data_IF_634453435565
#
_entry.id   IF_634453435565
#
_cell.length_a   1.000
_cell.length_b   1.000
_cell.length_c   1.000
_cell.angle_alpha   90.00
_cell.angle_beta   90.00
_cell.angle_gamma   90.00
#
_symmetry.space_group_name_H-M   'P 1'
#
loop_
_entity.id
_entity.type
_entity.pdbx_description
1 polymer ?
#
# COMPACT_ATOMS: atom_id res chain seq x y z
N UNK A 1 29.65 -14.53 1.27
CA UNK A 1 29.81 -13.66 0.28
C UNK A 1 29.33 -12.78 -0.29
N UNK A 2 28.90 -11.50 0.05
CA UNK A 2 28.58 -10.62 -1.21
C UNK A 2 29.12 -10.64 -2.35
N UNK A 3 28.88 -10.86 -3.80
CA UNK A 3 29.20 -10.53 -5.06
C UNK A 3 29.69 -8.66 -4.77
N UNK A 4 31.01 -8.48 -5.08
CA UNK A 4 31.63 -7.25 -4.74
C UNK A 4 30.56 -6.31 -5.93
N UNK A 5 30.03 -7.12 -7.21
CA UNK A 5 29.33 -6.19 -8.21
C UNK A 5 28.11 -5.65 -7.36
N UNK A 6 27.45 -6.67 -6.46
CA UNK A 6 26.24 -5.68 -6.01
C UNK A 6 26.67 -4.99 -4.68
N UNK A 7 27.67 -4.55 -4.47
CA UNK A 7 27.97 -3.51 -3.86
C UNK A 7 28.43 -2.40 -4.12
N UNK A 8 29.13 -3.15 -4.89
CA UNK A 8 29.11 -1.17 -6.21
C UNK A 8 27.94 -0.53 -7.00
N UNK A 9 26.87 -1.30 -6.77
CA UNK A 9 25.62 -0.86 -7.24
C UNK A 9 24.97 -0.20 -6.09
N UNK A 10 25.42 -1.00 -5.29
CA UNK A 10 24.58 0.40 -3.71
C UNK A 10 25.48 1.09 -3.53
N UNK A 11 26.78 1.32 -3.83
CA UNK A 11 27.69 2.31 -3.16
C UNK A 11 27.19 3.69 -4.11
N UNK A 12 27.17 3.26 -5.34
CA UNK A 12 26.86 4.50 -6.36
C UNK A 12 25.38 5.19 -5.87
N UNK A 13 24.44 4.39 -5.47
CA UNK A 13 23.37 4.88 -4.99
C UNK A 13 23.42 5.32 -3.63
N UNK A 14 24.11 5.57 -3.00
CA UNK A 14 24.64 5.83 -1.30
C UNK A 14 25.41 7.32 -1.68
N UNK A 15 25.85 7.61 -2.22
CA UNK A 15 26.97 8.72 -2.28
C UNK A 15 26.87 9.72 -3.40
N UNK A 16 24.88 10.05 -3.37
CA UNK A 16 24.91 11.20 -3.82
C UNK A 16 24.54 12.27 -2.83
N UNK A 17 25.40 13.29 -3.29
CA UNK A 17 25.38 14.50 -1.58
C UNK A 17 24.28 15.27 -1.37
N UNK A 18 23.89 15.20 -0.13
CA UNK A 18 22.82 15.50 0.92
C UNK A 18 22.81 17.21 0.37
N UNK A 19 22.75 17.41 -0.59
CA UNK A 19 22.47 19.36 -0.73
C UNK A 19 22.31 19.58 -2.01
N UNK A 20 21.10 19.71 -2.49
CA UNK A 20 20.47 20.22 -3.16
C UNK A 20 18.96 20.62 -2.91
N UNK A 21 18.85 22.34 -2.61
CA UNK A 21 17.23 22.69 -2.78
C UNK A 21 16.32 21.82 -3.61
N UNK A 22 15.51 20.94 -2.78
CA UNK A 22 14.27 20.53 -3.44
C UNK A 22 13.39 21.45 -4.00
N UNK A 23 14.03 21.51 -5.68
CA UNK A 23 13.04 22.23 -6.84
C UNK A 23 12.36 21.38 -7.27
N UNK A 24 11.24 21.49 -7.48
CA UNK A 24 9.52 20.39 -7.59
C UNK A 24 10.44 20.18 -9.09
N UNK A 25 10.61 18.90 -8.83
CA UNK A 25 10.78 17.68 -9.84
C UNK A 25 9.79 17.86 -11.86
N UNK A 26 10.30 18.70 -12.42
CA UNK A 26 9.77 18.86 -13.24
C UNK A 26 9.81 17.25 -13.93
N UNK A 27 9.05 16.44 -14.26
CA UNK A 27 9.36 14.86 -15.15
C UNK A 27 10.22 14.83 -15.82
N UNK A 28 11.31 14.12 -15.40
CA UNK A 28 12.36 13.32 -15.77
C UNK A 28 12.22 12.71 -16.78
N UNK A 29 12.43 13.74 -17.97
CA UNK A 29 12.31 12.86 -19.85
C UNK A 29 13.73 11.57 -19.33
N UNK A 30 12.61 10.47 -20.00
CA UNK A 30 13.48 9.12 -20.02
C UNK A 30 14.49 9.14 -20.95
N UNK A 31 15.61 10.16 -20.73
CA UNK A 31 17.01 10.19 -21.60
C UNK A 31 17.95 9.16 -20.05
N UNK A 32 18.26 8.08 -20.82
CA UNK A 32 19.42 7.65 -20.18
C UNK A 32 19.51 6.80 -19.09
N UNK A 33 18.90 5.90 -18.25
CA UNK A 33 19.39 4.82 -17.59
C UNK A 33 19.21 3.53 -18.58
N UNK A 34 20.82 3.24 -18.47
CA UNK A 34 21.56 2.01 -18.93
C UNK A 34 20.93 0.68 -17.71
N UNK A 35 19.92 0.36 -17.76
CA UNK A 35 20.22 -0.74 -16.77
C UNK A 35 21.23 -2.05 -17.00
N UNK A 36 21.98 -2.92 -16.08
CA UNK A 36 23.41 -3.46 -16.44
C UNK A 36 22.79 -4.75 -17.26
N UNK A 37 23.20 -5.01 -17.97
CA UNK A 37 22.86 -6.07 -18.91
C UNK A 37 22.70 -7.24 -18.68
N UNK A 38 22.93 -7.71 -17.20
CA UNK A 38 22.19 -9.19 -16.70
C UNK A 38 21.75 -8.93 -15.10
N UNK A 39 20.61 -8.34 -15.29
CA UNK A 39 19.67 -9.49 -13.70
C UNK A 39 19.22 -10.16 -14.66
N UNK A 40 19.11 -11.68 -14.13
CA UNK A 40 18.31 -12.69 -14.28
C UNK A 40 17.09 -12.56 -13.75
N UNK A 41 15.87 -11.26 -13.87
CA UNK A 41 14.74 -11.49 -13.98
C UNK A 41 13.90 -12.37 -14.61
N UNK A 42 14.01 -13.67 -13.78
CA UNK A 42 12.41 -14.54 -14.66
C UNK A 42 11.29 -13.70 -14.03
N UNK A 43 10.86 -12.71 -14.92
CA UNK A 43 9.69 -12.10 -15.52
C UNK A 43 8.32 -13.51 -15.62
N UNK A 44 7.68 -13.66 -14.90
CA UNK A 44 6.11 -14.41 -15.36
C UNK A 44 5.93 -13.18 -16.53
N UNK A 45 6.03 -14.11 -17.52
CA UNK A 45 4.70 -13.33 -18.76
C UNK A 45 4.15 -12.41 -18.96
N UNK A 46 5.65 -11.17 -19.07
CA UNK A 46 4.84 -10.18 -19.24
C UNK A 46 4.23 -9.75 -20.58
N UNK A 47 4.38 -10.19 -21.41
CA UNK A 47 3.00 -10.10 -22.50
C UNK A 47 1.58 -10.67 -22.39
N UNK A 48 0.94 -11.12 -21.18
CA UNK A 48 -0.55 -11.00 -21.06
C UNK A 48 -0.64 -9.69 -20.24
N UNK A 49 -0.15 -8.96 -19.81
CA UNK A 49 -0.37 -7.56 -19.38
C UNK A 49 -0.37 -6.40 -19.79
N UNK A 50 0.60 -6.36 -20.78
CA UNK A 50 0.25 -5.22 -21.95
C UNK A 50 -0.98 -4.70 -22.34
N UNK A 51 -1.65 -5.83 -23.05
CA UNK A 51 -2.54 -5.97 -23.79
C UNK A 51 -4.19 -5.21 -22.72
N UNK A 52 -3.96 -5.29 -21.05
CA UNK A 52 -5.05 -4.66 -20.50
C UNK A 52 -5.96 -6.27 -20.42
N UNK A 53 -5.37 -7.29 -21.21
CA UNK A 53 -6.63 -8.63 -20.83
C UNK A 53 -6.11 -9.57 -20.83
N UNK A 54 -6.02 -10.17 -19.36
CA UNK A 54 -5.55 -11.31 -18.83
C UNK A 54 -6.52 -12.49 -19.86
N UNK A 55 -5.29 -13.25 -20.25
CA UNK A 55 -5.99 -14.45 -21.11
C UNK A 55 -7.29 -14.79 -21.27
N UNK A 56 -7.53 -13.65 -22.49
CA UNK A 56 -9.01 -14.29 -23.28
C UNK A 56 -10.62 -13.79 -21.81
N UNK A 57 -10.13 -13.52 -20.64
CA UNK A 57 -11.50 -13.06 -20.47
C UNK A 57 -12.53 -12.89 -20.98
N UNK A 58 -13.66 -12.81 -21.37
CA UNK A 58 -14.74 -11.91 -22.30
C UNK A 58 -15.24 -11.29 -21.40
N UNK A 59 -15.32 -10.03 -21.43
CA UNK A 59 -16.72 -9.08 -20.62
C UNK A 59 -17.97 -9.54 -20.84
N UNK A 60 -18.53 -9.53 -19.81
CA UNK A 60 -19.95 -10.27 -19.39
C UNK A 60 -20.97 -8.53 -20.03
N UNK A 61 -21.44 -8.54 -21.10
CA UNK A 61 -22.02 -7.22 -21.57
C UNK A 61 -24.06 -7.95 -21.28
N UNK A 62 -24.23 -6.79 -20.18
CA UNK A 62 -25.56 -6.66 -20.07
C UNK A 62 -26.75 -5.60 -20.74
N UNK A 63 -27.65 -6.09 -20.98
CA UNK A 63 -28.48 -4.93 -21.62
C UNK A 63 -28.71 -3.58 -20.54
N UNK A 64 -28.46 -2.28 -21.42
CA UNK A 64 -28.74 -0.97 -20.82
C UNK A 64 -27.46 -1.01 -19.76
N UNK A 65 -26.38 -2.04 -19.50
CA UNK A 65 -25.28 -1.43 -18.89
C UNK A 65 -24.52 -0.63 -19.96
N UNK A 66 -23.30 -0.09 -19.17
CA UNK A 66 -22.28 0.79 -19.50
C UNK A 66 -21.63 0.26 -20.21
N UNK A 67 -21.10 0.00 -21.01
CA UNK A 67 -20.16 -0.24 -22.24
C UNK A 67 -18.62 -0.54 -21.48
N UNK A 68 -17.96 -1.56 -20.87
CA UNK A 68 -16.82 -1.03 -20.69
C UNK A 68 -15.64 -0.81 -21.60
N UNK A 69 -14.85 0.02 -20.87
CA UNK A 69 -13.43 0.78 -21.80
C UNK A 69 -12.65 0.52 -21.50
N UNK A 70 -11.54 -0.76 -22.07
CA UNK A 70 -10.51 -0.73 -21.66
C UNK A 70 -9.66 0.30 -22.18
N UNK A 71 -8.26 0.71 -21.11
CA UNK A 71 -7.12 1.88 -22.05
C UNK A 71 -6.97 1.38 -23.36
N UNK A 72 -6.63 2.32 -24.24
CA UNK A 72 -6.67 2.43 -25.11
C UNK A 72 -4.54 2.05 -25.45
N UNK A 73 -4.01 1.37 -26.36
CA UNK A 73 -2.62 1.06 -26.50
C UNK A 73 -1.96 2.63 -26.87
N UNK A 74 -2.59 3.14 -27.44
CA UNK A 74 -1.37 4.75 -27.92
C UNK A 74 -1.88 5.46 -26.30
N UNK A 75 -2.89 5.18 -25.07
CA UNK A 75 -2.37 5.96 -24.00
C UNK A 75 -1.82 4.91 -23.07
N UNK A 76 -1.63 3.63 -23.24
CA UNK A 76 -0.87 2.86 -22.43
C UNK A 76 0.88 3.01 -23.41
N UNK A 77 0.98 3.72 -24.86
CA UNK A 77 2.48 3.58 -24.87
C UNK A 77 3.47 4.87 -24.13
N UNK A 78 4.13 4.85 -23.98
CA UNK A 78 5.65 5.69 -23.69
C UNK A 78 4.99 6.07 -22.24
N UNK A 79 4.17 5.17 -21.22
CA UNK A 79 3.99 5.42 -19.85
C UNK A 79 4.98 4.20 -18.85
N UNK A 80 5.90 4.98 -18.54
CA UNK A 80 6.92 3.90 -17.56
C UNK A 80 6.28 4.41 -16.10
N UNK A 81 5.37 3.22 -15.63
CA UNK A 81 5.56 3.90 -14.07
C UNK A 81 5.79 2.78 -13.37
N UNK A 82 7.04 2.62 -13.71
CA UNK A 82 7.73 1.80 -12.63
C UNK A 82 8.93 2.45 -12.17
N UNK A 83 8.98 3.40 -12.69
CA UNK A 83 9.63 4.35 -11.88
C UNK A 83 9.53 5.36 -11.71
N UNK A 84 9.38 5.23 -10.24
CA UNK A 84 8.59 7.09 -9.20
C UNK A 84 9.75 7.60 -9.45
N UNK A 85 8.93 8.95 -9.28
CA UNK A 85 9.45 10.49 -9.16
C UNK A 85 10.11 10.46 -8.04
N UNK A 86 10.12 9.56 -6.87
CA UNK A 86 10.65 9.53 -5.89
C UNK A 86 12.07 8.98 -5.78
N UNK A 87 12.76 9.49 -5.88
CA UNK A 87 14.31 9.10 -5.91
C UNK A 87 14.49 7.26 -6.54
N UNK A 88 14.39 7.49 -7.79
CA UNK A 88 14.33 6.19 -8.55
C UNK A 88 13.59 5.32 -8.37
N UNK A 89 12.30 5.28 -7.46
CA UNK A 89 11.35 4.38 -7.38
C UNK A 89 12.01 3.18 -6.16
N UNK A 90 12.29 3.65 -5.58
CA UNK A 90 13.17 2.70 -4.69
C UNK A 90 12.94 3.70 -3.02
N UNK A 91 12.16 3.29 -1.96
CA UNK A 91 11.79 3.61 -0.90
C UNK A 91 12.54 3.48 0.47
N UNK A 92 13.81 3.04 -0.13
CA UNK A 92 14.97 3.27 1.31
C UNK A 92 14.73 4.00 1.81
N UNK A 93 14.79 5.55 1.58
CA UNK A 93 14.49 6.57 2.55
C UNK A 93 13.47 6.65 3.29
N UNK A 94 12.55 5.95 3.00
CA UNK A 94 11.46 6.08 3.77
C UNK A 94 11.71 5.14 4.96
N UNK A 95 12.50 4.35 4.98
CA UNK A 95 12.87 3.49 5.69
C UNK A 95 14.48 3.73 6.08
N UNK A 96 14.36 4.52 6.41
CA UNK A 96 16.24 5.21 6.43
C UNK A 96 16.42 4.64 7.96
N UNK A 97 15.72 4.86 8.92
CA UNK A 97 15.86 4.46 10.45
C UNK A 97 16.38 3.09 10.63
N UNK A 98 15.39 1.78 9.74
CA UNK A 98 15.63 0.70 9.92
C UNK A 98 17.34 -0.27 10.30
N UNK A 99 18.19 0.51 9.21
CA UNK A 99 19.57 -0.37 9.60
C UNK A 99 19.97 0.17 10.62
N UNK A 100 19.81 1.61 11.29
CA UNK A 100 20.54 2.12 12.77
C UNK A 100 19.86 1.17 13.54
N UNK A 101 18.24 0.89 13.71
CA UNK A 101 17.70 0.26 14.66
C UNK A 101 18.18 -1.32 14.75
N UNK A 102 18.48 -2.01 13.87
CA UNK A 102 18.71 -3.65 13.53
C UNK A 102 20.16 -3.59 13.78
N UNK A 103 20.63 -2.16 13.72
CA UNK A 103 22.50 -2.26 14.43
C UNK A 103 22.85 -1.70 15.91
N UNK A 104 21.97 -1.30 16.52
CA UNK A 104 22.19 -0.48 17.49
C UNK A 104 21.07 -0.45 18.44
N UNK A 105 19.81 -1.12 18.52
CA UNK A 105 18.73 -1.10 19.71
C UNK A 105 18.32 -2.49 19.36
N UNK A 106 19.10 -3.52 19.81
CA UNK A 106 18.54 -4.81 20.39
C UNK A 106 17.21 -4.94 21.45
N UNK A 107 17.14 -3.75 21.97
CA UNK A 107 15.81 -3.64 22.97
C UNK A 107 14.82 -3.54 21.91
N UNK A 108 14.85 -2.87 21.23
CA UNK A 108 13.59 -2.59 20.23
C UNK A 108 13.43 -3.88 19.28
N UNK A 109 14.58 -4.38 18.72
CA UNK A 109 14.14 -5.47 17.76
C UNK A 109 13.82 -7.00 19.11
N UNK A 110 14.12 -7.04 19.93
CA UNK A 110 13.72 -7.55 20.90
C UNK A 110 12.03 -7.82 20.89
N UNK A 111 12.25 -6.66 21.20
CA UNK A 111 9.90 -6.03 21.25
C UNK A 111 9.11 -6.28 20.20
N UNK A 112 10.24 -6.07 18.74
CA UNK A 112 9.30 -6.33 17.63
C UNK A 112 9.36 -7.59 17.62
N UNK A 113 10.45 -8.67 17.81
CA UNK A 113 9.81 -10.00 18.00
C UNK A 113 8.82 -10.25 19.24
N UNK A 114 8.73 -10.18 20.38
CA UNK A 114 7.67 -10.78 21.27
C UNK A 114 6.31 -9.55 20.82
N UNK A 115 6.27 -8.85 20.08
CA UNK A 115 5.10 -8.64 19.97
C UNK A 115 4.34 -9.80 18.73
N UNK A 116 5.32 -10.28 17.62
CA UNK A 116 4.56 -10.97 16.64
C UNK A 116 4.52 -11.70 17.35
N UNK A 117 5.58 -12.58 18.54
CA UNK A 117 5.34 -14.13 19.17
C UNK A 117 3.68 -14.09 19.93
N UNK A 118 3.50 -13.12 20.49
CA UNK A 118 2.43 -12.73 21.10
C UNK A 118 1.44 -12.90 20.01
N UNK A 119 1.28 -11.20 19.16
CA UNK A 119 0.17 -11.57 18.00
C UNK A 119 -0.17 -13.14 17.65
N UNK A 120 0.98 -13.80 17.07
CA UNK A 120 0.83 -15.39 16.37
C UNK A 120 0.11 -16.30 17.27
N UNK A 121 0.54 -16.15 18.82
CA UNK A 121 0.51 -17.54 19.78
C UNK A 121 -1.07 -17.39 20.14
N UNK A 122 -1.88 -15.85 20.38
CA UNK A 122 -2.61 -15.43 20.61
C UNK A 122 -4.04 -15.97 19.37
N UNK A 123 -3.39 -15.62 18.48
CA UNK A 123 -4.62 -15.81 17.06
C UNK A 123 -4.96 -17.54 17.48
N UNK A 124 -4.24 -18.64 17.78
CA UNK A 124 -4.56 -19.72 18.28
C UNK A 124 -6.31 -20.20 18.74
N UNK A 125 -6.77 -18.86 19.17
CA UNK A 125 -7.54 -19.01 20.05
C UNK A 125 -8.99 -17.87 19.25
N UNK A 126 -8.62 -17.99 18.23
CA UNK A 126 -9.41 -17.35 16.44
C UNK A 126 -9.32 -18.18 15.83
N UNK A 127 -10.18 -18.46 15.13
CA UNK A 127 -9.72 -19.72 13.92
C UNK A 127 -10.38 -18.97 13.15
N UNK A 128 -11.36 -17.93 12.80
CA UNK A 128 -11.83 -16.85 12.13
C UNK A 128 -11.19 -15.87 11.57
N UNK A 129 -9.61 -14.88 12.63
CA UNK A 129 -8.73 -14.10 12.58
C UNK A 129 -7.68 -15.12 11.73
N UNK A 130 -7.56 -16.36 11.61
CA UNK A 130 -6.78 -16.71 11.23
C UNK A 130 -7.02 -17.57 9.89
N UNK A 131 -8.17 -17.57 9.45
CA UNK A 131 -8.72 -18.33 8.26
C UNK A 131 -8.71 -16.57 7.32
N UNK A 132 -8.73 -15.59 8.40
CA UNK A 132 -8.82 -13.79 7.33
C UNK A 132 -7.63 -13.76 7.03
N UNK A 133 -6.84 -13.98 7.71
CA UNK A 133 -5.32 -13.65 7.78
C UNK A 133 -4.41 -14.94 6.21
N UNK A 134 -4.96 -15.62 6.49
CA UNK A 134 -4.38 -16.90 5.29
C UNK A 134 -5.27 -16.45 3.76
N UNK A 135 -6.49 -16.32 3.71
CA UNK A 135 -7.11 -15.30 2.94
C UNK A 135 -6.94 -14.39 2.33
N UNK A 136 -6.00 -13.30 3.35
CA UNK A 136 -5.63 -12.20 2.67
C UNK A 136 -4.06 -12.62 1.74
N UNK A 137 -3.31 -13.68 2.90
CA UNK A 137 -1.91 -13.60 2.16
C UNK A 137 -2.06 -14.45 0.52
N UNK A 138 -2.96 -15.25 0.64
CA UNK A 138 -3.30 -15.83 -0.79
C UNK A 138 -3.68 -15.06 -2.02
N UNK A 139 -4.70 -14.11 -1.52
CA UNK A 139 -5.14 -13.30 -2.26
C UNK A 139 -3.96 -11.96 -3.33
N UNK A 140 -3.13 -11.67 -2.25
CA UNK A 140 -1.95 -11.01 -3.23
C UNK A 140 -1.86 -11.27 -3.94
N UNK A 141 -1.71 -12.45 -4.88
CA UNK A 141 -1.31 -12.61 -6.02
C UNK A 141 -2.26 -12.48 -7.23
N UNK A 142 -3.60 -12.73 -7.05
CA UNK A 142 -4.71 -12.70 -7.87
C UNK A 142 -6.01 -11.95 -7.18
N UNK A 143 -6.23 -11.93 -6.52
CA UNK A 143 -7.89 -11.52 -5.82
C UNK A 143 -8.15 -10.08 -4.88
N UNK A 144 -6.74 -10.20 -4.74
CA UNK A 144 -6.38 -8.98 -3.91
C UNK A 144 -7.39 -7.63 -3.59
N UNK A 145 -8.21 -7.18 -4.95
CA UNK A 145 -9.36 -6.35 -5.06
C UNK A 145 -10.18 -6.42 -4.65
N UNK A 146 -10.64 -8.12 -4.69
CA UNK A 146 -12.01 -8.81 -3.99
C UNK A 146 -12.09 -9.28 -2.61
N UNK A 147 -11.21 -9.50 -2.21
CA UNK A 147 -10.37 -9.37 -1.19
C UNK A 147 -10.73 -8.54 0.33
N UNK A 148 -10.23 -7.12 -0.30
CA UNK A 148 -10.39 -5.68 0.11
C UNK A 148 -11.61 -5.30 0.08
N UNK A 149 -12.73 -5.71 -0.74
CA UNK A 149 -13.65 -5.39 -1.07
C UNK A 149 -15.13 -4.84 -0.20
N UNK A 150 -14.71 -5.66 1.05
CA UNK A 150 -15.63 -5.80 2.27
C UNK A 150 -15.53 -4.73 2.76
N UNK A 151 -14.48 -3.68 2.70
CA UNK A 151 -14.27 -2.18 3.55
C UNK A 151 -14.89 -1.22 2.91
N UNK A 152 -15.62 -1.40 0.80
CA UNK A 152 -16.66 -0.94 0.45
C UNK A 152 -18.11 -0.69 0.69
N UNK A 153 -18.51 -1.60 1.93
CA UNK A 153 -19.69 -2.26 2.60
C UNK A 153 -20.38 -3.39 1.70
N UNK A 154 -21.39 -3.86 2.69
CA UNK A 154 -22.08 -5.17 1.89
C UNK A 154 -22.87 -4.86 0.85
N UNK A 155 -23.86 -3.94 0.52
CA UNK A 155 -24.55 -3.91 -0.89
C UNK A 155 -23.30 -3.71 -1.88
N UNK A 156 -22.42 -2.39 -2.06
CA UNK A 156 -21.65 -2.04 -2.87
C UNK A 156 -20.09 -3.13 -2.99
N UNK A 157 -19.65 -3.90 -1.75
CA UNK A 157 -18.65 -4.75 -1.76
C UNK A 157 -19.20 -5.58 -2.89
N UNK A 158 -20.02 -6.07 -2.49
CA UNK A 158 -20.75 -7.15 -3.43
C UNK A 158 -21.06 -6.61 -4.64
N UNK A 159 -21.55 -5.62 -5.08
CA UNK A 159 -21.52 -5.45 -6.27
C UNK A 159 -20.38 -4.98 -7.09
N UNK A 160 -19.21 -4.92 -6.73
CA UNK A 160 -17.54 -4.56 -6.64
C UNK A 160 -17.30 -6.05 -7.44
N UNK A 161 -17.19 -6.83 -6.60
CA UNK A 161 -17.22 -8.06 -6.85
C UNK A 161 -17.63 -8.43 -8.24
N UNK A 162 -18.87 -8.18 -8.10
CA UNK A 162 -19.63 -9.11 -9.18
C UNK A 162 -18.78 -8.08 -10.63
N UNK A 163 -18.94 -7.26 -10.52
CA UNK A 163 -18.21 -6.36 -11.32
C UNK A 163 -17.11 -7.23 -12.23
N UNK A 164 -16.27 -7.33 -10.74
CA UNK A 164 -14.92 -7.93 -11.22
C UNK A 164 -14.70 -9.48 -11.78
N UNK A 165 -15.92 -9.91 -11.16
CA UNK A 165 -15.98 -11.52 -12.03
C UNK A 165 -16.70 -11.43 -13.38
N UNK A 166 -17.22 -10.21 -13.93
CA UNK A 166 -17.61 -9.87 -14.76
C UNK A 166 -16.70 -9.37 -15.81
N UNK A 167 -15.45 -9.20 -15.66
CA UNK A 167 -14.55 -8.20 -16.06
C UNK A 167 -15.09 -7.04 -16.84
N UNK A 168 -15.99 -6.31 -15.75
CA UNK A 168 -16.77 -4.87 -16.36
C UNK A 168 -15.72 -3.72 -15.74
N UNK A 169 -14.68 -3.97 -14.98
CA UNK A 169 -13.85 -2.62 -14.66
C UNK A 169 -12.58 -3.19 -15.14
N UNK A 170 -12.27 -2.81 -16.47
CA UNK A 170 -10.92 -2.94 -17.14
C UNK A 170 -9.64 -2.34 -16.58
N UNK A 171 -10.26 -0.44 -16.18
CA UNK A 171 -9.06 -0.03 -16.10
C UNK A 171 -9.36 -0.13 -14.66
N UNK A 172 -9.76 -0.25 -13.85
CA UNK A 172 -9.63 -0.67 -12.29
C UNK A 172 -8.64 -1.96 -12.29
N UNK A 173 -9.36 -3.08 -12.69
CA UNK A 173 -8.43 -3.99 -12.65
C UNK A 173 -7.00 -3.67 -13.46
N UNK A 174 -6.53 -3.50 -14.05
CA UNK A 174 -5.25 -3.04 -14.81
C UNK A 174 -4.69 -2.31 -13.96
N UNK A 175 -5.20 -1.39 -13.09
CA UNK A 175 -4.28 -0.58 -12.10
C UNK A 175 -4.33 -0.81 -11.04
N UNK A 176 -5.18 -1.85 -10.70
CA UNK A 176 -5.21 -2.10 -9.04
C UNK A 176 -5.37 -3.45 -9.00
N UNK A 177 -5.76 -4.48 -10.29
CA UNK A 177 -6.19 -5.93 -9.92
C UNK A 177 -4.73 -6.67 -10.03
N UNK A 178 -3.91 -6.87 -10.48
CA UNK A 178 -2.67 -7.96 -10.99
C UNK A 178 -1.55 -7.92 -10.02
N UNK A 179 -2.30 -7.88 -8.28
CA UNK A 179 -1.06 -8.27 -7.71
C UNK A 179 0.04 -6.89 -7.41
N UNK A 180 1.38 -7.73 -7.58
CA UNK A 180 2.80 -6.47 -7.79
C UNK A 180 2.40 -6.40 -9.09
N UNK A 181 2.30 -7.01 -10.13
CA UNK A 181 1.99 -6.73 -11.10
C UNK A 181 0.84 -5.73 -11.75
N UNK A 182 0.56 -4.92 -11.25
CA UNK A 182 -0.88 -3.99 -11.29
C UNK A 182 0.06 -3.09 -11.22
N UNK A 183 -0.53 -1.83 -12.57
CA UNK A 183 -0.16 -0.61 -13.47
C UNK A 183 0.39 0.03 -12.45
N UNK A 184 -0.57 0.58 -11.54
CA UNK A 184 -0.14 1.69 -10.70
C UNK A 184 0.55 1.10 -9.51
N UNK A 185 1.33 -0.23 -9.20
CA UNK A 185 1.66 -0.62 -8.39
C UNK A 185 3.41 -0.73 -8.65
N UNK A 186 3.55 -1.30 -10.08
CA UNK A 186 5.09 -1.12 -10.32
C UNK A 186 6.08 -1.87 -10.20
N UNK A 187 7.27 -2.11 -10.44
CA UNK A 187 8.67 -2.90 -9.74
C UNK A 187 8.98 -2.01 -8.63
N UNK A 188 8.46 -0.49 -9.14
CA UNK A 188 9.34 0.61 -7.72
C UNK A 188 9.11 -0.20 -6.45
N UNK A 189 7.28 -0.70 -6.13
CA UNK A 189 6.43 -0.36 -5.00
C UNK A 189 6.63 -2.16 -4.66
N UNK A 190 7.28 -2.81 -4.98
CA UNK A 190 7.58 -4.29 -5.09
C UNK A 190 8.29 -4.70 -3.61
N UNK A 191 8.54 -3.77 -3.42
CA UNK A 191 9.97 -4.32 -1.41
C UNK A 191 11.10 -4.75 -2.10
N UNK A 192 11.04 -5.29 -3.36
CA UNK A 192 12.50 -6.18 -3.49
C UNK A 192 13.36 -5.78 -3.34
N UNK A 193 14.37 -4.51 -3.48
CA UNK A 193 15.02 -4.11 -3.91
C UNK A 193 15.54 -3.71 -2.21
N UNK A 194 14.42 -3.14 -1.38
CA UNK A 194 14.80 -2.87 0.28
C UNK A 194 15.14 -4.42 1.00
N UNK A 195 13.80 -5.10 0.69
CA UNK A 195 14.60 -6.11 1.21
C UNK A 195 15.91 -7.03 0.95
N UNK A 196 16.34 -6.50 -0.23
CA UNK A 196 17.93 -6.94 -0.36
C UNK A 196 18.43 -6.26 0.22
N UNK A 197 18.60 -4.96 0.56
CA UNK A 197 19.51 -3.83 1.12
C UNK A 197 19.16 -4.33 2.72
N UNK A 198 18.15 -4.69 3.56
CA UNK A 198 17.76 -4.69 4.80
C UNK A 198 18.03 -5.84 5.41
N UNK A 199 18.18 -6.77 4.55
CA UNK A 199 18.40 -8.30 4.52
C UNK A 199 18.14 -8.42 6.33
N UNK A 200 16.28 -8.59 6.21
CA UNK A 200 16.04 -9.10 7.90
C UNK A 200 15.84 -10.37 7.63
N UNK A 201 15.25 -11.52 8.42
CA UNK A 201 15.10 -12.89 8.73
C UNK A 201 14.03 -12.55 8.65
N UNK A 202 12.98 -14.26 8.61
CA UNK A 202 11.90 -13.97 8.92
C UNK A 202 11.18 -13.73 10.55
N UNK A 203 10.16 -14.34 11.10
CA UNK A 203 10.05 -14.49 11.95
C UNK A 203 10.30 -15.96 12.48
N UNK A 204 9.08 -16.55 11.86
CA UNK A 204 9.05 -18.33 11.60
C UNK A 204 10.63 -18.56 11.32
N UNK A 205 11.56 -17.76 10.49
CA UNK A 205 13.14 -18.38 10.29
C UNK A 205 13.93 -18.13 11.34
N UNK A 206 14.08 -16.72 12.59
CA UNK A 206 14.67 -16.58 13.30
C UNK A 206 14.39 -17.68 15.12
N UNK A 207 13.22 -17.47 14.82
CA UNK A 207 12.36 -17.97 16.56
C UNK A 207 11.44 -19.25 15.88
N UNK A 208 11.44 -20.23 15.11
CA UNK A 208 10.81 -21.60 14.87
C UNK A 208 10.18 -21.63 15.90
N UNK A 209 10.87 -22.00 17.21
CA UNK A 209 10.01 -22.04 18.35
C UNK A 209 8.96 -21.68 19.21
N UNK A 210 9.25 -20.74 18.16
CA UNK A 210 7.86 -19.55 18.90
C UNK A 210 6.77 -19.37 18.24
N UNK A 211 7.00 -19.63 16.93
CA UNK A 211 5.98 -19.14 16.18
C UNK A 211 5.57 -20.27 15.24
N UNK A 212 3.94 -20.36 15.89
CA UNK A 212 3.00 -21.42 15.13
C UNK A 212 2.88 -21.21 13.33
N UNK A 213 2.85 -22.28 12.82
CA UNK A 213 2.37 -21.77 10.96
C UNK A 213 1.50 -22.26 11.37
N UNK A 214 0.26 -21.52 10.44
CA UNK A 214 -0.97 -21.97 9.87
C UNK A 214 -0.58 -22.17 8.39
N UNK A 215 -0.32 -23.22 7.85
CA UNK A 215 0.33 -23.44 6.38
C UNK A 215 -1.08 -23.32 6.09
N UNK A 216 -1.88 -23.28 4.79
CA UNK A 216 -2.56 -23.27 3.82
C UNK A 216 -2.46 -24.55 2.53
N UNK A 217 -3.35 -25.90 2.43
CA UNK A 217 -3.30 -26.99 1.39
C UNK A 217 -2.90 -25.78 -0.03
N UNK A 218 -2.01 -26.53 -0.30
CA UNK A 218 -2.21 -25.97 -1.55
C UNK A 218 -1.41 -25.23 -2.02
N UNK A 219 -0.95 -23.90 -1.24
CA UNK A 219 -0.57 -22.75 -0.82
C UNK A 219 0.66 -22.43 -0.19
N UNK A 220 1.90 -21.95 -1.09
CA UNK A 220 3.36 -21.44 -0.01
C UNK A 220 2.95 -20.07 0.73
N UNK A 221 2.33 -19.80 1.49
CA UNK A 221 2.75 -18.61 2.59
C UNK A 221 3.40 -17.76 3.42
N UNK A 222 4.50 -19.07 3.22
CA UNK A 222 6.04 -18.76 4.05
C UNK A 222 6.78 -18.50 3.00
N UNK A 223 6.95 -17.32 2.65
CA UNK A 223 8.00 -16.97 1.53
C UNK A 223 9.39 -17.01 1.80
N UNK A 224 10.38 -17.25 0.96
CA UNK A 224 11.74 -17.45 1.39
C UNK A 224 12.46 -16.04 1.23
N UNK A 225 11.74 -14.98 0.77
CA UNK A 225 11.98 -13.83 0.75
C UNK A 225 12.45 -13.16 2.10
N UNK A 226 13.40 -11.90 2.51
CA UNK A 226 13.51 -11.20 3.71
C UNK A 226 12.27 -10.62 4.33
N UNK A 227 12.37 -10.07 4.88
CA UNK A 227 11.17 -9.64 6.30
C UNK A 227 11.22 -8.34 6.08
N UNK A 228 11.83 -7.74 5.91
CA UNK A 228 11.62 -5.86 5.91
C UNK A 228 12.07 -5.07 4.58
N UNK A 229 10.92 -4.36 4.30
CA UNK A 229 9.58 -4.06 5.15
C UNK A 229 8.84 -5.34 4.05
N UNK A 230 7.31 -5.03 4.85
CA UNK A 230 6.25 -5.98 4.28
C UNK A 230 5.89 -6.08 2.88
N UNK A 231 5.79 -6.43 1.95
CA UNK A 231 5.41 -6.34 0.27
C UNK A 231 3.97 -6.68 0.54
N UNK A 232 3.56 -7.50 1.77
CA UNK A 232 1.64 -7.33 1.52
C UNK A 232 1.51 -6.49 1.64
N UNK A 233 1.82 -5.78 2.97
CA UNK A 233 1.30 -4.44 3.73
C UNK A 233 1.59 -3.34 3.03
N UNK A 234 2.29 -2.90 2.33
CA UNK A 234 2.59 -2.11 1.15
C UNK A 234 1.80 -2.34 -0.15
N UNK A 235 1.68 -3.61 -0.46
CA UNK A 235 0.54 -3.46 -1.60
C UNK A 235 -0.99 -3.13 -1.32
N UNK A 236 -1.06 -3.85 0.09
CA UNK A 236 -2.88 -3.56 0.65
C UNK A 236 -2.76 -1.99 1.16
N UNK A 237 -1.33 -1.42 1.38
CA UNK A 237 -1.66 0.09 1.63
C UNK A 237 -1.78 0.93 0.55
N UNK A 238 -0.96 0.78 -0.50
CA UNK A 238 -1.38 1.70 -1.58
C UNK A 238 -2.40 1.11 -2.57
N UNK A 239 -2.73 0.14 -2.82
CA UNK A 239 -4.36 -0.10 -3.55
C UNK A 239 -5.41 0.33 -2.47
N UNK A 240 -5.37 0.07 -1.13
CA UNK A 240 -6.60 0.70 -0.35
C UNK A 240 -6.17 2.08 -0.37
N UNK A 241 -5.54 2.74 -0.23
CA UNK A 241 -5.20 4.34 -0.67
C UNK A 241 -5.53 4.90 -2.19
N UNK A 242 -5.24 4.29 -3.30
CA UNK A 242 -6.14 4.73 -4.44
C UNK A 242 -7.48 4.45 -4.77
N UNK A 243 -8.17 3.41 -3.83
CA UNK A 243 -9.84 3.12 -3.94
C UNK A 243 -9.94 4.38 -3.36
N UNK A 244 -9.50 4.50 -1.96
CA UNK A 244 -9.71 5.40 -1.32
C UNK A 244 -9.70 6.94 -1.85
N UNK A 245 -9.14 7.31 -2.34
CA UNK A 245 -9.30 8.33 -3.65
C UNK A 245 -10.28 8.44 -4.40
N UNK A 246 -10.85 6.93 -5.27
CA UNK A 246 -11.65 6.61 -5.95
C UNK A 246 -13.27 6.89 -5.03
N UNK A 247 -13.16 6.26 -3.83
CA UNK A 247 -14.33 6.11 -3.69
C UNK A 247 -14.46 6.61 -2.36
N UNK A 248 -14.20 8.26 -2.02
CA UNK A 248 -13.41 8.38 -0.62
C UNK A 248 -14.42 8.39 0.85
N UNK A 249 -16.15 7.87 0.27
CA UNK A 249 -17.00 8.05 1.23
C UNK A 249 -17.25 6.90 2.21
N UNK A 250 -16.21 5.80 2.15
CA UNK A 250 -15.34 4.86 2.46
C UNK A 250 -13.80 4.51 2.64
N UNK A 251 -13.01 6.01 3.00
CA UNK A 251 -12.16 6.18 2.78
C UNK A 251 -11.45 5.59 4.39
N UNK A 252 -12.30 5.71 5.64
CA UNK A 252 -11.62 5.05 6.50
C UNK A 252 -11.43 3.99 6.75
N UNK A 253 -12.63 2.92 5.93
CA UNK A 253 -12.37 1.67 6.03
C UNK A 253 -11.59 0.83 5.08
N UNK A 254 -11.13 2.03 3.85
CA UNK A 254 -10.29 1.49 3.04
C UNK A 254 -8.97 1.13 3.51
N UNK A 255 -8.34 2.28 4.64
CA UNK A 255 -7.43 2.33 5.08
C UNK A 255 -7.10 1.57 6.31
N UNK A 256 -8.40 1.29 6.84
CA UNK A 256 -8.01 0.35 8.00
C UNK A 256 -7.92 -1.38 7.18
N UNK A 257 -8.71 -1.49 6.63
CA UNK A 257 -8.94 -2.57 5.98
C UNK A 257 -7.61 -2.69 5.43
N UNK A 258 -6.52 -2.05 4.79
CA UNK A 258 -5.09 -1.92 4.09
C UNK A 258 -4.34 -2.15 5.43
N UNK A 259 -4.79 -1.58 6.43
CA UNK A 259 -4.01 -1.89 7.67
C UNK A 259 -4.03 -3.57 8.27
N UNK A 260 -5.12 -4.06 8.15
CA UNK A 260 -5.93 -5.55 9.01
C UNK A 260 -4.97 -6.11 8.18
N UNK A 261 -5.07 -6.22 7.23
CA UNK A 261 -4.44 -6.61 5.80
C UNK A 261 -2.49 -6.96 6.38
N UNK A 262 -2.08 -6.01 6.90
CA UNK A 262 -0.96 -5.74 7.19
C UNK A 262 -0.64 -6.74 8.22
N UNK A 263 -1.39 -6.51 9.56
CA UNK A 263 -1.97 -6.71 10.74
C UNK A 263 -1.72 -8.33 10.76
N UNK A 264 -2.73 -8.79 9.63
CA UNK A 264 -3.08 -10.38 9.53
C UNK A 264 -1.41 -11.06 8.91
N UNK A 265 -0.64 -10.39 8.57
CA UNK A 265 0.91 -10.70 8.51
C UNK A 265 1.57 -11.01 9.82
N UNK A 266 1.60 -10.14 10.80
CA UNK A 266 1.69 -10.97 12.08
C UNK A 266 1.23 -11.93 12.85
N UNK A 267 -0.02 -11.79 12.49
CA UNK A 267 -1.03 -13.40 13.01
C UNK A 267 -0.52 -14.43 11.99
N UNK A 268 0.42 -14.47 11.16
CA UNK A 268 0.88 -15.55 10.52
C UNK A 268 2.56 -16.04 11.00
N UNK A 269 2.91 -15.23 11.64
CA UNK A 269 4.63 -15.50 11.50
C UNK A 269 5.35 -14.92 10.87
N UNK A 270 4.63 -13.88 9.93
CA UNK A 270 5.62 -14.03 8.57
C UNK A 270 6.31 -12.52 8.93
N UNK A 271 5.96 -11.78 9.47
CA UNK A 271 6.41 -10.16 9.55
C UNK A 271 6.50 -9.89 11.23
N UNK A 272 7.28 -9.11 10.90
CA UNK A 272 7.24 -8.16 12.78
C UNK A 272 6.66 -6.95 12.40
N UNK A 273 6.25 -6.29 13.62
CA UNK A 273 5.80 -5.27 14.05
C UNK A 273 6.07 -4.25 12.50
N UNK A 274 7.93 -3.73 13.05
CA UNK A 274 8.48 -2.96 11.83
C UNK A 274 8.47 -2.91 10.70
N UNK A 275 8.38 -4.44 10.18
CA UNK A 275 7.83 -4.81 8.72
C UNK A 275 6.98 -4.28 8.25
N UNK A 276 5.75 -4.58 8.89
CA UNK A 276 4.29 -3.95 8.60
C UNK A 276 4.50 -2.28 8.61
N UNK A 277 4.45 -1.39 9.74
CA UNK A 277 4.89 -0.08 9.72
C UNK A 277 5.82 0.34 8.71
N UNK A 278 6.75 -0.11 8.51
CA UNK A 278 7.18 0.36 7.10
C UNK A 278 7.06 0.12 5.93
N UNK A 279 6.43 -1.53 6.10
CA UNK A 279 5.49 -1.67 4.74
C UNK A 279 4.02 -0.30 3.94
N UNK A 280 3.71 -0.04 5.45
CA UNK A 280 2.46 1.03 5.83
C UNK A 280 3.14 2.21 4.72
N UNK A 281 4.42 2.64 5.45
CA UNK A 281 4.71 3.94 4.89
C UNK A 281 5.57 3.72 3.60
N UNK A 282 5.88 2.74 3.06
CA UNK A 282 6.12 2.84 1.56
C UNK A 282 5.00 2.69 0.88
N UNK A 283 3.72 1.90 1.28
CA UNK A 283 2.55 1.23 0.35
C UNK A 283 1.73 3.17 0.33
N UNK A 284 1.94 4.03 1.47
CA UNK A 284 1.50 5.28 1.30
C UNK A 284 2.16 6.44 0.29
N UNK A 285 3.92 6.46 0.69
CA UNK A 285 4.18 7.18 -0.74
C UNK A 285 4.43 6.33 -2.18
N UNK A 286 4.27 5.42 -2.45
CA UNK A 286 3.77 4.97 -3.43
C UNK A 286 2.52 5.43 -3.96
N UNK A 287 1.26 5.32 -2.86
CA UNK A 287 0.33 6.06 -3.20
C UNK A 287 0.22 7.56 -3.68
N UNK A 288 0.57 7.92 -3.12
CA UNK A 288 1.18 9.83 -3.42
C UNK A 288 2.35 9.52 -4.81
N UNK A 289 2.98 9.29 -4.82
CA UNK A 289 3.82 8.78 -6.18
C UNK A 289 2.86 9.07 -7.14
N UNK A 290 2.05 7.92 -7.20
CA UNK A 290 0.85 7.85 -8.20
C UNK A 290 0.03 8.94 -8.17
N UNK A 291 -0.26 9.63 -7.35
CA UNK A 291 -1.25 10.28 -7.45
C UNK A 291 -0.69 12.28 -7.61
N UNK A 292 0.56 12.17 -7.42
CA UNK A 292 1.22 13.33 -8.02
C UNK A 292 1.92 12.92 -9.48
N UNK A 293 1.86 12.10 -10.00
CA UNK A 293 2.19 12.24 -11.48
C UNK A 293 0.78 12.14 -12.42
N UNK A 294 0.78 12.96 -13.11
CA UNK A 294 -0.39 13.61 -13.73
C UNK A 294 -1.28 12.56 -14.66
N UNK A 295 -0.33 11.69 -15.27
CA UNK A 295 -0.89 10.60 -16.09
C UNK A 295 -1.66 9.45 -15.80
N UNK A 296 -0.87 8.76 -14.33
CA UNK A 296 -1.42 7.96 -13.59
C UNK A 296 -2.99 8.60 -13.04
N UNK A 297 -2.85 9.61 -12.21
CA UNK A 297 -4.06 10.85 -11.90
C UNK A 297 -4.92 10.95 -13.26
N UNK A 298 -4.98 10.72 -14.31
CA UNK A 298 -5.63 11.14 -15.00
C UNK A 298 -6.12 9.54 -15.10
N UNK A 299 -5.47 8.38 -15.06
CA UNK A 299 -5.65 6.91 -15.54
C UNK A 299 -6.67 6.83 -14.07
N UNK A 300 -6.67 6.98 -13.03
CA UNK A 300 -7.37 7.00 -11.81
C UNK A 300 -8.39 7.61 -11.97
N UNK A 301 -8.38 8.74 -12.76
CA UNK A 301 -9.86 9.16 -12.40
C UNK A 301 -10.70 8.67 -13.54
N UNK A 302 -9.83 8.13 -14.75
CA UNK A 302 -11.01 7.19 -15.85
C UNK A 302 -11.15 6.14 -14.84
N UNK A 303 -10.67 5.29 -13.73
CA UNK A 303 -10.28 4.39 -13.58
C UNK A 303 -11.75 4.69 -12.59
N UNK A 304 -11.86 5.55 -11.61
CA UNK A 304 -12.79 6.22 -10.72
C UNK A 304 -13.96 6.31 -11.78
N UNK A 305 -14.52 6.97 -12.63
CA UNK A 305 -15.35 7.14 -13.68
C UNK A 305 -16.24 5.74 -13.58
N UNK A 306 -15.53 4.46 -14.06
CA UNK A 306 -16.03 3.51 -14.29
C UNK A 306 -16.53 2.90 -13.54
N UNK A 307 -15.89 2.87 -12.36
CA UNK A 307 -16.07 2.00 -11.10
C UNK A 307 -17.66 2.84 -10.94
N UNK A 308 -17.68 3.66 -10.84
CA UNK A 308 -18.96 4.66 -10.21
C UNK A 308 -19.72 4.31 -11.61
N UNK A 309 -20.36 4.54 -12.39
CA UNK A 309 -21.23 4.18 -13.47
C UNK A 309 -21.60 2.66 -13.20
N UNK A 310 -20.57 2.17 -13.00
CA UNK A 310 -20.74 0.96 -13.11
C UNK A 310 -21.91 -0.33 -11.80
N UNK A 311 -21.12 0.51 -10.97
CA UNK A 311 -22.04 0.56 -9.66
C UNK A 311 -23.23 1.09 -9.31
N UNK A 312 -23.68 2.26 -9.91
CA UNK A 312 -24.78 2.75 -9.93
C UNK A 312 -25.93 2.35 -11.32
N UNK A 313 -25.43 1.78 -11.85
CA UNK A 313 -25.72 1.07 -13.16
C UNK A 313 -26.91 -0.62 -12.19
N UNK A 314 -25.91 -0.94 -11.29
CA UNK A 314 -26.17 -2.56 -10.83
C UNK A 314 -26.95 -2.24 -9.51
N UNK A 315 -26.63 -1.19 -9.52
CA UNK A 315 -27.50 -0.66 -7.73
C UNK A 315 -28.59 0.42 -7.91
N UNK A 316 -28.37 1.12 -8.88
CA UNK A 316 -29.92 1.72 -8.91
C UNK A 316 -29.31 2.89 -8.49
N UNK A 317 -28.40 3.16 -7.35
CA UNK A 317 -27.51 4.72 -6.18
C UNK A 317 -26.42 5.19 -6.97
N UNK A 318 -26.77 6.16 -6.93
CA UNK A 318 -25.21 6.47 -6.63
C UNK A 318 -24.55 6.47 -5.53
N UNK A 319 -22.85 5.96 -5.43
CA UNK A 319 -21.97 5.79 -4.59
C UNK A 319 -22.63 6.33 -3.67
N UNK A 320 -22.54 7.71 -3.07
CA UNK A 320 -22.63 8.55 -1.94
C UNK A 320 -24.28 7.72 -1.68
N UNK A 321 -25.66 7.47 -1.87
CA UNK A 321 -26.82 7.07 -2.06
C UNK A 321 -26.26 5.57 -0.82
N UNK A 322 -25.52 4.69 -2.02
CA UNK A 322 -25.95 3.69 -1.82
C UNK A 322 -24.66 3.39 -0.15
N UNK A 323 -23.82 4.08 0.06
CA UNK A 323 -22.93 4.30 1.03
C UNK A 323 -24.03 4.94 2.33
N UNK A 324 -24.63 5.82 2.45
CA UNK A 324 -25.67 6.25 3.24
C UNK A 324 -26.54 4.97 3.46
N UNK A 325 -26.65 4.18 3.24
CA UNK A 325 -28.14 2.58 2.89
C UNK A 325 -27.14 1.36 2.86
N UNK A 326 -26.26 1.57 3.26
CA UNK A 326 -25.52 0.13 3.20
C UNK A 326 -25.27 -0.31 4.84
N UNK A 327 -24.76 -1.21 5.29
CA UNK A 327 -24.44 -1.98 6.03
C UNK A 327 -22.51 -1.35 5.66
N UNK A 328 -22.08 -0.89 6.73
CA UNK A 328 -20.20 -0.85 6.63
C UNK A 328 -19.82 -1.98 6.46
N UNK A 329 -18.42 -1.88 6.79
CA UNK A 329 -17.54 -2.82 6.88
C UNK A 329 -17.40 -3.04 8.56
N UNK A 330 -16.81 -1.79 9.04
CA UNK A 330 -16.98 -1.33 10.50
C UNK A 330 -17.39 0.08 10.77
N UNK A 331 -18.07 0.65 11.60
CA UNK A 331 -18.00 1.63 12.06
C UNK A 331 -16.86 2.83 11.69
N UNK A 332 -17.26 4.15 11.31
CA UNK A 332 -15.74 5.16 10.75
C UNK A 332 -15.25 4.83 12.36
N UNK A 333 -15.65 5.50 13.28
CA UNK A 333 -14.95 5.52 14.73
C UNK A 333 -13.77 4.33 14.89
N UNK A 334 -14.67 2.93 14.57
CA UNK A 334 -13.81 1.53 14.88
C UNK A 334 -12.63 1.97 13.97
N UNK A 335 -12.57 2.00 12.90
CA UNK A 335 -11.83 2.05 11.80
C UNK A 335 -10.76 3.00 11.84
N UNK A 336 -10.96 4.45 12.02
CA UNK A 336 -9.78 5.15 12.78
C UNK A 336 -9.49 4.81 14.15
N UNK A 337 -9.98 4.35 14.74
CA UNK A 337 -9.37 3.96 16.20
C UNK A 337 -8.69 3.03 15.85
N UNK A 338 -9.04 1.79 15.13
CA UNK A 338 -8.00 0.51 14.82
C UNK A 338 -6.88 0.62 13.27
N UNK A 339 -6.81 2.04 13.26
CA UNK A 339 -5.94 2.15 12.26
C UNK A 339 -5.04 2.67 13.22
N UNK A 340 -5.00 3.64 13.65
CA UNK A 340 -4.71 4.55 14.83
C UNK A 340 -3.57 3.47 15.67
N UNK A 341 -4.29 2.32 16.16
CA UNK A 341 -3.46 1.70 16.88
C UNK A 341 -2.36 0.43 16.14
N UNK A 342 -3.01 0.20 14.60
CA UNK A 342 -1.77 -0.60 14.02
C UNK A 342 -0.81 0.26 13.46
N UNK A 343 -0.52 1.68 12.75
CA UNK A 343 -0.12 2.32 12.84
C UNK A 343 1.75 2.40 13.89
N UNK A 344 1.60 1.92 15.15
CA UNK A 344 2.51 1.79 15.94
C UNK A 344 2.93 0.52 16.89
N UNK A 345 1.60 -0.64 16.53
CA UNK A 345 1.53 -1.72 16.67
C UNK A 345 2.60 -2.26 18.24
N UNK A 346 1.95 -1.33 19.21
CA UNK A 346 2.79 -0.83 20.48
C UNK A 346 4.39 -1.32 21.32
N UNK A 347 4.58 -0.89 19.78
CA UNK A 347 6.85 -0.86 19.53
C UNK A 347 6.64 0.33 20.57
N UNK A 348 8.00 0.25 21.46
CA UNK A 348 8.41 1.04 22.50
C UNK A 348 8.91 2.79 21.53
N UNK A 349 8.27 3.65 22.09
CA UNK A 349 8.63 4.90 21.80
C UNK A 349 10.29 5.55 21.95
N UNK A 350 11.07 5.69 21.24
CA UNK A 350 12.49 5.99 21.57
C UNK A 350 13.00 7.43 21.03
N UNK A 351 12.25 8.03 20.25
CA UNK A 351 12.74 9.20 19.99
C UNK A 351 12.08 10.30 20.23
N UNK A 352 11.78 11.55 20.21
CA UNK A 352 11.60 12.68 21.25
C UNK A 352 10.17 12.75 21.22
N UNK A 353 9.09 12.51 21.99
CA UNK A 353 7.58 12.31 21.86
C UNK A 353 6.84 14.04 21.88
N UNK A 354 7.45 14.73 21.87
CA UNK A 354 6.92 16.19 21.73
C UNK A 354 7.54 16.77 20.33
N UNK A 355 8.05 15.70 19.95
CA UNK A 355 8.34 16.70 18.49
C UNK A 355 7.13 16.91 17.30
N UNK A 356 7.30 17.87 16.90
CA UNK A 356 6.34 18.68 16.26
C UNK A 356 5.95 17.71 14.66
N UNK A 357 4.87 17.50 14.34
CA UNK A 357 4.85 17.04 12.65
C UNK A 357 5.29 17.54 11.60
N UNK A 358 6.08 16.77 10.89
CA UNK A 358 6.69 17.38 9.77
C UNK A 358 5.35 16.62 8.45
N UNK A 359 5.05 16.97 7.92
CA UNK A 359 4.21 16.33 6.94
C UNK A 359 5.12 16.42 5.45
N UNK A 360 5.53 14.80 5.00
CA UNK A 360 6.27 14.60 3.86
C UNK A 360 5.39 15.68 2.68
N UNK A 361 6.14 16.32 2.37
CA UNK A 361 5.77 16.99 1.08
C UNK A 361 4.64 16.64 -0.36
N UNK A 362 5.36 15.24 -0.12
CA UNK A 362 4.62 14.20 -1.20
C UNK A 362 2.84 14.09 -0.96
N UNK A 363 2.91 14.06 0.65
CA UNK A 363 1.51 13.33 1.05
C UNK A 363 0.17 14.19 0.73
N UNK A 364 -0.33 15.10 0.73
CA UNK A 364 -1.36 16.30 0.79
C UNK A 364 -2.01 15.53 -0.60
N UNK A 365 -1.61 15.37 -1.43
CA UNK A 365 -2.75 14.82 -2.32
C UNK A 365 -3.09 13.41 -1.98
N UNK A 366 -2.45 12.60 -0.58
CA UNK A 366 -3.74 11.54 -0.62
C UNK A 366 -4.86 12.08 -0.22
N UNK A 367 -5.03 13.16 0.38
CA UNK A 367 -6.47 13.34 0.65
C UNK A 367 -7.50 14.24 -0.13
N UNK A 368 -6.36 14.44 -1.45
CA UNK A 368 -7.22 14.67 -2.65
C UNK A 368 -9.09 14.45 -3.31
N UNK A 369 -8.67 12.75 -2.79
CA UNK A 369 -10.22 12.35 -3.03
C UNK A 369 -11.15 12.75 -1.97
N UNK A 370 -11.07 12.53 -0.81
CA UNK A 370 -11.75 13.18 0.51
C UNK A 370 -12.31 14.82 0.38
N UNK A 371 -11.27 15.32 0.34
CA UNK A 371 -11.52 16.96 -0.20
C UNK A 371 -11.03 17.54 -1.59
N UNK A 372 -11.52 17.71 -2.38
CA UNK A 372 -10.75 17.85 -3.86
C UNK A 372 -10.98 19.09 -3.85
N UNK A 373 -11.53 20.13 -3.01
CA UNK A 373 -11.62 21.44 -3.02
C UNK A 373 -10.55 22.49 -2.31
N UNK A 374 -9.94 21.51 -1.64
CA UNK A 374 -9.02 21.84 -0.36
C UNK A 374 -7.26 22.67 -1.18
N UNK A 375 -6.93 23.54 -0.70
CA UNK A 375 -5.54 23.61 -1.22
C UNK A 375 -4.79 22.58 -0.69
N UNK A 376 -3.43 22.30 -1.31
CA UNK A 376 -2.49 21.59 -0.69
C UNK A 376 -1.83 21.96 0.46
N UNK A 377 -1.82 22.97 0.62
CA UNK A 377 -1.49 23.39 2.27
C UNK A 377 -2.58 23.28 3.47
N UNK A 378 -3.85 23.25 2.78
CA UNK A 378 -4.90 22.86 3.52
C UNK A 378 -4.95 21.42 3.80
N UNK A 379 -4.85 20.70 3.32
CA UNK A 379 -4.56 19.23 3.12
C UNK A 379 -3.42 18.68 4.24
N UNK A 380 -2.45 19.85 4.26
CA UNK A 380 -1.46 18.83 4.75
C UNK A 380 -1.84 19.62 6.22
N UNK A 381 -2.44 20.51 6.56
CA UNK A 381 -2.73 21.02 7.81
C UNK A 381 -3.34 20.09 8.49
N UNK A 382 -4.76 19.36 7.47
CA UNK A 382 -5.09 18.46 7.91
C UNK A 382 -4.18 16.73 8.74
N UNK A 383 -3.83 16.55 7.46
CA UNK A 383 -2.46 15.13 7.96
C UNK A 383 -1.95 15.60 8.99
N UNK A 384 -1.13 16.84 9.64
CA UNK A 384 -0.36 17.24 10.69
C UNK A 384 -1.54 16.97 11.62
N UNK A 385 -2.71 17.73 11.66
CA UNK A 385 -3.36 17.95 13.39
C UNK A 385 -3.51 16.31 13.21
N UNK A 386 -4.20 15.52 12.19
CA UNK A 386 -4.60 14.50 12.91
C UNK A 386 -3.93 13.02 12.60
N UNK A 387 -2.21 13.63 12.91
CA UNK A 387 -0.61 12.53 12.55
C UNK A 387 -1.38 11.99 14.30
N UNK A 388 -0.28 11.07 13.99
CA UNK A 388 0.13 9.65 15.11
C UNK A 388 1.05 10.07 15.65
N UNK A 389 0.80 9.90 17.12
CA UNK A 389 2.12 10.30 18.31
C UNK A 389 3.24 9.55 17.76
N UNK A 390 4.44 10.88 17.90
CA UNK A 390 5.61 10.62 17.94
C UNK A 390 6.70 9.66 18.96
N UNK A 391 7.93 9.62 17.97
CA UNK A 391 9.03 8.78 18.97
C UNK A 391 8.57 7.17 18.63
N UNK A 392 7.78 6.92 17.78
CA UNK A 392 7.90 5.18 17.27
C UNK A 392 9.58 5.19 16.53
N UNK A 393 9.73 3.98 16.34
CA UNK A 393 11.20 3.19 16.21
C UNK A 393 11.21 3.70 14.86
N UNK A 394 10.29 3.88 13.72
CA UNK A 394 10.59 4.50 12.71
C UNK A 394 10.38 6.05 12.17
N UNK A 395 9.66 6.99 13.30
CA UNK A 395 9.37 7.68 13.29
C UNK A 395 10.34 9.06 12.57
N UNK A 396 10.80 9.61 11.28
CA UNK A 396 11.89 10.64 10.72
C UNK A 396 11.46 11.79 11.09
N UNK A 397 12.03 12.06 12.27
CA UNK A 397 11.68 13.69 13.03
C UNK A 397 12.46 14.53 12.70
N UNK A 398 12.89 14.15 10.98
CA UNK A 398 14.01 15.29 10.39
C UNK A 398 12.84 16.26 9.35
N UNK A 399 13.12 17.15 8.19
CA UNK A 399 13.07 18.07 7.87
C UNK A 399 12.10 17.38 6.04
N UNK A 400 12.36 15.91 5.80
CA UNK A 400 11.81 15.29 4.72
C UNK A 400 10.16 14.88 5.30
N UNK A 401 9.87 15.03 6.91
CA UNK A 401 8.54 14.07 7.49
C UNK A 401 8.25 13.36 7.49
N UNK A 402 7.46 13.02 8.63
CA UNK A 402 7.11 11.39 8.92
C UNK A 402 6.60 10.63 7.98
N UNK A 403 6.54 9.79 7.44
CA UNK A 403 5.39 8.73 6.44
C UNK A 403 4.92 8.34 8.10
N UNK A 404 5.94 7.43 8.90
CA UNK A 404 4.97 6.49 10.19
C UNK A 404 3.94 7.27 10.80
N UNK A 405 4.16 8.66 10.79
CA UNK A 405 2.61 9.10 11.27
C UNK A 405 1.48 9.78 10.78
N UNK A 406 1.41 9.43 9.62
CA UNK A 406 0.66 9.87 8.78
C UNK A 406 -1.04 9.03 9.22
N UNK A 407 -1.97 9.05 9.82
CA UNK A 407 -2.98 8.83 10.06
C UNK A 407 -4.26 9.09 9.17
N UNK A 408 -4.12 7.90 7.87
CA UNK A 408 -4.83 8.52 6.69
C UNK A 408 -6.34 8.01 7.06
N UNK A 409 -6.48 7.59 8.03
CA UNK A 409 -7.80 7.27 8.41
C UNK A 409 -9.00 8.00 9.20
N UNK A 410 -8.20 9.00 10.00
CA UNK A 410 -8.21 9.98 10.47
C UNK A 410 -8.53 11.31 9.71
N UNK A 411 -6.96 11.41 9.02
CA UNK A 411 -7.69 12.35 8.13
C UNK A 411 -8.33 12.82 6.92
N UNK A 412 -9.03 11.42 6.99
CA UNK A 412 -9.86 11.62 5.93
C UNK A 412 -11.41 12.16 6.20
N UNK A 413 -11.36 11.94 7.75
CA UNK A 413 -13.12 12.67 8.15
C UNK A 413 -12.33 13.77 8.83
N UNK A 414 -10.90 14.08 9.01
CA UNK A 414 -10.90 15.09 10.35
C UNK A 414 -11.29 16.73 9.43
N UNK A 415 -11.30 17.01 8.39
CA UNK A 415 -11.46 18.14 7.57
C UNK A 415 -12.82 18.21 8.14
N UNK A 416 -13.65 17.62 8.48
CA UNK A 416 -15.41 17.50 8.47
C UNK A 416 -15.62 18.49 9.92
N UNK A 417 -14.66 18.89 11.03
CA UNK A 417 -14.71 19.27 12.05
C UNK A 417 -14.76 20.59 12.00
N UNK A 418 -14.11 20.83 11.02
CA UNK A 418 -13.76 22.41 10.97
C UNK A 418 -14.81 23.70 9.77
N UNK A 419 -15.54 22.57 9.13
CA UNK A 419 -16.92 23.55 8.28
C UNK A 419 -17.90 24.20 9.30
#
# INVERSE_FOLDING_TARGET
>A
MMNRRTAALVATLLLAPATAPVALAAPMSSQNIQLPDRVPLSLPNVQSNVTGSSTGSVIVQHPGAPVPQPFTTDWLAGYISDISAYKYGVYLEINRLFPELKANRPDVMQANTDIVVEVNNNAQSDPELVAQAQRDAVASSSDLLAELSPALGEEFGRAFRDALKEHRLPKTEYLLGNGYLARAGGLASSTGVEKLVFDYPRPFVAAPDRIVRYDVAGEDIYPKSKAFPSGHTNQATWVTSLLAYMVPEVAPQLHYRGAEAGYHRMVLGVHYPLDVVGGRMSGQAAAADRLNDPKMKDALNQAKDELRKEIEWRTGKSVAELVQGDTPYVSTDFAVKRYTEFMEHSLPRIYDEDAEMIVPQAAPVLLEGSYPDLTWEQRSEILHDTAGEAGNPLDWQGPEGSWQRLNLAAASVGGAIRR
#
